data_IF_131047681814
#
_entry.id   IF_131047681814
#
_cell.length_a   1.000
_cell.length_b   1.000
_cell.length_c   1.000
_cell.angle_alpha   90.00
_cell.angle_beta   90.00
_cell.angle_gamma   90.00
#
_symmetry.space_group_name_H-M   'P 1'
#
loop_
_entity.id
_entity.type
_entity.pdbx_description
1 polymer ?
#
# COMPACT_ATOMS: atom_id res chain seq x y z
N UNK A 1 4.33 -10.30 13.10
CA UNK A 1 4.53 -9.91 11.78
C UNK A 1 5.16 -8.74 11.53
N UNK A 2 5.93 -8.74 11.14
CA UNK A 2 7.29 -7.44 10.59
C UNK A 2 7.22 -7.39 9.18
N UNK A 3 6.67 -5.99 9.01
CA UNK A 3 6.72 -5.47 7.44
C UNK A 3 7.92 -4.23 7.20
N UNK A 4 8.33 -5.01 5.78
CA UNK A 4 9.79 -4.49 5.57
C UNK A 4 9.38 -3.91 4.46
N UNK A 5 9.87 -2.49 4.14
CA UNK A 5 9.68 -1.78 2.87
C UNK A 5 10.65 -1.63 2.11
N UNK A 6 10.43 -1.21 0.56
CA UNK A 6 11.66 -0.89 -0.11
C UNK A 6 12.06 0.62 0.23
N UNK A 7 13.09 1.03 -0.56
CA UNK A 7 13.89 2.34 -0.86
C UNK A 7 12.92 3.06 -1.65
N UNK A 8 12.35 2.75 -2.55
CA UNK A 8 11.83 3.50 -3.28
C UNK A 8 9.95 3.63 -3.04
N UNK A 9 9.52 2.54 -2.06
CA UNK A 9 8.31 3.15 -1.31
C UNK A 9 8.86 3.55 -0.21
N UNK A 10 9.36 3.67 0.58
CA UNK A 10 9.61 4.99 1.58
C UNK A 10 9.57 6.48 0.96
N UNK A 11 10.10 6.16 -0.14
CA UNK A 11 10.39 7.85 -0.85
C UNK A 11 9.14 8.55 -1.61
N UNK A 12 8.39 7.63 -2.10
CA UNK A 12 6.99 7.82 -2.63
C UNK A 12 6.00 8.43 -1.45
N UNK A 13 5.87 6.77 -0.99
CA UNK A 13 4.70 7.04 0.60
C UNK A 13 4.80 8.35 1.19
N UNK A 14 6.04 8.46 1.33
CA UNK A 14 6.29 9.78 2.07
C UNK A 14 5.70 11.50 1.74
N UNK A 15 5.73 11.13 0.24
CA UNK A 15 5.30 12.47 -0.48
C UNK A 15 4.00 12.38 -0.86
N UNK A 16 3.56 10.83 -1.04
CA UNK A 16 1.82 10.95 -1.22
C UNK A 16 1.21 10.92 -0.54
N UNK A 17 1.11 10.27 1.07
CA UNK A 17 0.56 10.50 1.90
C UNK A 17 0.88 10.88 3.42
N UNK A 18 0.32 11.09 4.33
CA UNK A 18 0.51 11.66 5.83
C UNK A 18 0.80 10.66 6.64
N UNK A 19 1.64 10.68 7.66
CA UNK A 19 2.17 9.26 8.49
C UNK A 19 0.80 8.64 8.90
N UNK A 20 -0.23 9.27 9.24
CA UNK A 20 -1.54 8.75 10.17
C UNK A 20 -1.62 7.27 8.84
N UNK A 21 -2.42 7.49 7.49
CA UNK A 21 -2.41 6.89 6.61
C UNK A 21 -1.43 5.95 6.38
N UNK A 22 -0.15 6.57 6.32
CA UNK A 22 1.03 5.10 5.93
C UNK A 22 0.48 3.97 7.40
N UNK A 23 0.60 4.68 8.88
CA UNK A 23 0.28 3.79 9.87
C UNK A 23 -0.99 2.41 9.55
N UNK A 24 -1.76 3.52 9.17
CA UNK A 24 -3.14 2.87 8.58
C UNK A 24 -2.78 1.64 7.52
N UNK A 25 -2.37 1.83 6.25
CA UNK A 25 -2.33 0.95 5.20
C UNK A 25 -1.28 -0.41 6.06
N UNK A 26 -0.41 0.18 6.69
CA UNK A 26 0.34 -0.87 7.19
C UNK A 26 0.08 -1.83 8.08
N UNK A 27 -1.26 -1.68 8.82
CA UNK A 27 -2.13 -2.11 10.10
C UNK A 27 -3.08 -3.30 9.04
N UNK A 28 -3.59 -2.25 7.95
CA UNK A 28 -4.25 -3.16 6.99
C UNK A 28 -3.79 -4.78 6.49
N UNK A 29 -2.36 -4.31 5.99
CA UNK A 29 -1.65 -5.11 5.53
C UNK A 29 -1.26 -6.43 6.64
N UNK A 30 -1.03 -5.63 7.45
CA UNK A 30 -0.77 -7.02 8.89
C UNK A 30 -1.56 -7.52 9.00
N UNK A 31 -2.81 -7.10 9.17
CA UNK A 31 -3.97 -7.88 9.27
C UNK A 31 -4.27 -8.82 9.04
N UNK A 32 -4.28 -8.75 7.31
CA UNK A 32 -4.67 -9.73 6.16
C UNK A 32 -3.72 -9.50 5.04
N UNK A 33 -2.59 -10.01 4.75
CA UNK A 33 -1.93 -10.07 3.76
C UNK A 33 -2.08 -10.54 2.92
N UNK A 34 -3.62 -11.39 2.76
CA UNK A 34 -3.60 -12.27 1.15
C UNK A 34 -4.92 -11.80 0.82
N UNK A 35 -5.57 -10.48 1.03
CA UNK A 35 -6.15 -9.71 0.74
C UNK A 35 -6.33 -9.39 -0.96
N UNK A 36 -5.29 -8.78 -0.90
CA UNK A 36 -4.78 -8.06 -2.02
C UNK A 36 -4.50 -9.36 -2.99
N UNK A 37 -5.16 -8.95 -4.45
CA UNK A 37 -5.30 -9.64 -5.65
C UNK A 37 -3.57 -10.15 -5.97
N UNK A 38 -3.26 -11.13 -6.18
CA UNK A 38 -1.74 -11.67 -7.08
C UNK A 38 -1.97 -11.11 -8.35
N UNK A 39 -0.93 -10.31 -8.47
CA UNK A 39 -0.15 -9.78 -9.95
C UNK A 39 -0.28 -11.12 -10.91
N UNK A 40 -0.22 -11.70 -12.00
CA UNK A 40 -0.30 -12.86 -12.69
C UNK A 40 1.32 -13.12 -13.34
N UNK A 41 2.22 -13.82 -13.02
CA UNK A 41 3.60 -13.69 -13.74
C UNK A 41 4.71 -13.04 -12.96
N UNK A 42 4.31 -12.57 -11.27
CA UNK A 42 5.04 -12.14 -10.55
C UNK A 42 5.42 -12.99 -9.45
N UNK A 43 5.27 -14.42 -9.58
CA UNK A 43 5.34 -15.43 -8.65
C UNK A 43 4.88 -15.35 -7.14
N UNK A 44 4.05 -14.13 -7.37
CA UNK A 44 3.11 -14.52 -5.87
C UNK A 44 2.78 -13.13 -5.04
N UNK A 45 3.35 -11.59 -6.14
CA UNK A 45 3.08 -10.43 -5.51
C UNK A 45 1.74 -9.94 -5.90
N UNK A 46 1.52 -8.74 -5.02
CA UNK A 46 0.28 -8.66 -4.52
C UNK A 46 -0.05 -7.18 -4.52
N UNK A 47 -0.92 -6.50 -5.20
CA UNK A 47 -1.82 -5.38 -5.88
C UNK A 47 -2.86 -4.36 -4.78
N UNK A 48 -2.31 -4.28 -3.86
CA UNK A 48 -3.26 -2.85 -2.71
C UNK A 48 -4.02 -1.83 -3.79
N UNK A 49 -5.24 -1.65 -3.39
CA UNK A 49 -5.69 -0.46 -3.74
C UNK A 49 -6.03 0.26 -2.86
N UNK A 50 -5.76 1.46 -2.43
CA UNK A 50 -6.36 2.17 -1.35
C UNK A 50 -6.68 3.65 -1.85
N UNK A 51 -7.64 3.79 -1.25
CA UNK A 51 -8.59 5.21 -1.87
C UNK A 51 -7.74 6.76 -0.74
N UNK A 52 -7.10 7.25 -1.41
CA UNK A 52 -6.58 8.58 0.00
C UNK A 52 -7.82 9.15 0.11
N UNK A 53 -8.44 9.09 1.23
CA UNK A 53 -9.52 10.13 1.79
C UNK A 53 -9.05 11.48 1.81
N UNK A 54 -9.61 12.23 1.06
CA UNK A 54 -9.66 13.47 1.04
C UNK A 54 -9.78 14.05 -0.71
N UNK A 55 -8.92 12.49 -1.58
CA UNK A 55 -8.66 13.20 -3.01
C UNK A 55 -9.94 12.39 -3.64
N UNK A 56 -10.43 13.06 -4.89
CA UNK A 56 -11.39 12.37 -5.46
C UNK A 56 -10.67 10.87 -6.39
N UNK A 57 -11.62 10.86 -7.32
CA UNK A 57 -11.13 9.66 -8.56
C UNK A 57 -9.43 9.56 -8.66
N UNK A 58 -9.18 11.31 -8.66
CA UNK A 58 -7.55 10.97 -8.78
C UNK A 58 -6.48 10.24 -7.61
N UNK A 59 -7.01 9.90 -6.64
CA UNK A 59 -6.41 10.15 -5.31
C UNK A 59 -5.61 8.61 -5.08
N UNK A 60 -6.51 7.81 -5.59
CA UNK A 60 -5.80 6.35 -5.07
C UNK A 60 -4.36 6.00 -5.32
N UNK A 61 -3.94 5.34 -4.81
CA UNK A 61 -2.74 5.04 -4.38
C UNK A 61 -2.64 3.49 -4.46
N UNK A 62 -1.93 2.54 -5.03
CA UNK A 62 -1.75 1.44 -5.32
C UNK A 62 -0.17 1.08 -5.22
N UNK A 63 -0.53 0.07 -4.04
CA UNK A 63 1.16 -0.96 -3.28
C UNK A 63 1.22 -2.03 -4.14
N UNK A 64 2.24 -2.12 -4.27
CA UNK A 64 3.01 -3.68 -4.50
C UNK A 64 4.22 -3.92 -3.44
#
# INVERSE_FOLDING_TARGET
MEIFTTRTYERAVRKLIPASVRKEMRIAIAANPLTAPVIPGTGGTRKLRWSAAGHGKRGGIRTI
#
